data_IF_424237847154
#
_entry.id   IF_424237847154
#
_cell.length_a   1.000
_cell.length_b   1.000
_cell.length_c   1.000
_cell.angle_alpha   90.00
_cell.angle_beta   90.00
_cell.angle_gamma   90.00
#
_symmetry.space_group_name_H-M   'P 1'
#
loop_
_entity.id
_entity.type
_entity.pdbx_description
1 polymer ?
#
# COMPACT_ATOMS: atom_id res chain seq x y z
N UNK A 1 -32.90 -19.99 -54.45
CA UNK A 1 -30.78 -19.41 -53.51
C UNK A 1 -30.00 -20.09 -53.87
N UNK A 2 -29.53 -19.63 -54.50
CA UNK A 2 -28.19 -20.30 -55.15
C UNK A 2 -26.82 -21.29 -53.56
N UNK A 3 -26.61 -21.73 -53.80
CA UNK A 3 -25.90 -22.95 -53.38
C UNK A 3 -24.75 -22.44 -52.91
N UNK A 4 -24.24 -21.60 -53.53
CA UNK A 4 -22.68 -20.92 -53.87
C UNK A 4 -22.81 -19.49 -52.68
N UNK A 5 -24.20 -19.01 -53.19
CA UNK A 5 -24.11 -18.04 -52.16
C UNK A 5 -24.58 -18.26 -50.43
N UNK A 6 -25.27 -19.27 -50.69
CA UNK A 6 -25.23 -19.72 -49.12
C UNK A 6 -24.01 -20.63 -48.22
N UNK A 7 -22.73 -21.04 -49.18
CA UNK A 7 -21.36 -21.30 -48.49
C UNK A 7 -20.79 -20.06 -48.23
N UNK A 8 -20.98 -18.67 -48.73
CA UNK A 8 -19.89 -17.69 -48.82
C UNK A 8 -20.53 -16.69 -47.94
N UNK A 9 -21.94 -16.56 -47.24
CA UNK A 9 -22.80 -16.27 -46.25
C UNK A 9 -22.10 -17.26 -44.67
N UNK A 10 -22.06 -18.15 -44.96
CA UNK A 10 -21.53 -19.01 -43.68
C UNK A 10 -20.30 -18.92 -43.58
N UNK A 11 -18.98 -18.53 -44.57
CA UNK A 11 -17.72 -18.90 -44.51
C UNK A 11 -17.52 -17.51 -43.77
N UNK A 12 -18.28 -16.27 -44.48
CA UNK A 12 -18.06 -14.90 -43.58
C UNK A 12 -18.88 -14.76 -41.81
N UNK A 13 -19.60 -15.40 -41.82
CA UNK A 13 -20.50 -15.76 -40.44
C UNK A 13 -19.21 -16.29 -39.53
N UNK A 14 -18.67 -17.16 -40.09
CA UNK A 14 -17.61 -18.24 -39.22
C UNK A 14 -16.57 -16.97 -38.97
N UNK A 15 -15.72 -16.47 -40.05
CA UNK A 15 -14.72 -15.98 -40.40
C UNK A 15 -15.30 -14.15 -38.64
N UNK A 16 -16.10 -13.93 -39.01
CA UNK A 16 -16.62 -12.68 -37.87
C UNK A 16 -16.22 -13.59 -36.33
N UNK A 17 -17.40 -14.72 -36.25
CA UNK A 17 -17.16 -15.20 -34.98
C UNK A 17 -15.70 -15.13 -34.38
N UNK A 18 -14.70 -15.58 -35.68
CA UNK A 18 -12.96 -16.02 -35.11
C UNK A 18 -12.81 -14.56 -34.87
N UNK A 19 -13.18 -13.60 -35.76
CA UNK A 19 -12.57 -12.34 -35.39
C UNK A 19 -13.04 -11.66 -34.19
N UNK A 20 -14.00 -11.42 -33.76
CA UNK A 20 -14.63 -11.42 -32.17
C UNK A 20 -13.92 -11.67 -30.90
N UNK A 21 -13.95 -13.74 -31.80
CA UNK A 21 -13.01 -14.14 -30.38
C UNK A 21 -11.49 -13.94 -30.33
N UNK A 22 -11.14 -13.26 -31.19
CA UNK A 22 -9.81 -12.78 -31.26
C UNK A 22 -9.66 -11.57 -30.72
N UNK A 23 -10.91 -10.53 -30.43
CA UNK A 23 -10.70 -9.25 -29.77
C UNK A 23 -10.87 -9.57 -28.58
N UNK A 24 -12.03 -10.34 -28.52
CA UNK A 24 -12.41 -10.37 -27.19
C UNK A 24 -11.03 -11.23 -26.10
N UNK A 25 -10.01 -12.18 -26.40
CA UNK A 25 -9.02 -12.84 -25.69
C UNK A 25 -8.03 -11.96 -26.21
N UNK A 26 -7.83 -11.05 -26.94
CA UNK A 26 -6.89 -9.27 -26.38
C UNK A 26 -7.09 -8.43 -25.23
N UNK A 27 -8.53 -8.21 -25.17
CA UNK A 27 -9.25 -7.56 -23.95
C UNK A 27 -8.76 -8.04 -22.91
N UNK A 28 -9.06 -9.11 -22.77
CA UNK A 28 -8.81 -10.09 -21.31
C UNK A 28 -7.54 -10.17 -20.95
N UNK A 29 -6.48 -10.00 -22.05
CA UNK A 29 -4.87 -10.03 -21.98
C UNK A 29 -4.63 -8.93 -20.80
N UNK A 30 -5.17 -7.25 -21.80
CA UNK A 30 -4.71 -6.42 -21.19
C UNK A 30 -5.66 -6.07 -19.53
N UNK A 31 -6.52 -6.79 -19.60
CA UNK A 31 -7.39 -6.31 -18.52
C UNK A 31 -6.39 -7.30 -17.36
N UNK A 32 -5.71 -8.01 -17.70
CA UNK A 32 -5.24 -9.05 -16.84
C UNK A 32 -3.57 -8.08 -16.22
N UNK A 33 -2.98 -7.72 -17.66
CA UNK A 33 -2.06 -6.57 -17.10
C UNK A 33 -2.55 -6.03 -16.35
N UNK A 34 -3.53 -5.15 -16.25
CA UNK A 34 -3.99 -4.14 -15.53
C UNK A 34 -4.11 -4.22 -14.31
N UNK A 35 -4.96 -5.34 -13.92
CA UNK A 35 -5.10 -6.03 -12.64
C UNK A 35 -3.82 -6.19 -11.75
N UNK A 36 -2.56 -7.10 -12.46
CA UNK A 36 -1.60 -7.38 -12.51
C UNK A 36 -0.45 -6.11 -11.79
N UNK A 37 -0.71 -4.96 -12.12
CA UNK A 37 -0.08 -3.64 -12.17
C UNK A 37 -0.70 -3.03 -10.79
N UNK A 38 -1.88 -2.80 -10.87
CA UNK A 38 -2.73 -2.61 -9.87
C UNK A 38 -2.52 -3.47 -8.75
N UNK A 39 -2.33 -4.65 -8.67
CA UNK A 39 -1.74 -5.66 -7.70
C UNK A 39 -0.58 -5.24 -7.04
N UNK A 40 0.51 -5.00 -8.07
CA UNK A 40 1.71 -4.82 -7.29
C UNK A 40 1.87 -3.22 -6.78
N UNK A 41 1.01 -2.17 -7.66
CA UNK A 41 0.90 -1.03 -6.58
C UNK A 41 0.16 -1.17 -5.23
N UNK A 42 -0.29 -2.04 -5.06
CA UNK A 42 -1.10 -1.90 -3.58
C UNK A 42 -0.31 -2.90 -2.85
N UNK A 43 0.62 -3.39 -3.53
CA UNK A 43 1.50 -4.55 -2.91
C UNK A 43 2.58 -3.53 -2.00
N UNK A 44 3.15 -2.36 -3.00
CA UNK A 44 4.17 -1.80 -2.64
C UNK A 44 3.93 -0.49 -1.69
N UNK A 45 2.70 -0.08 -1.78
CA UNK A 45 1.92 0.91 -0.90
C UNK A 45 2.04 0.53 0.50
N UNK A 46 1.50 -1.17 0.43
CA UNK A 46 1.42 -1.81 1.91
C UNK A 46 2.75 -1.95 2.33
N UNK A 47 3.83 -2.21 1.55
CA UNK A 47 5.34 -2.38 2.30
C UNK A 47 5.62 -1.07 2.55
N UNK A 48 5.46 0.27 1.84
CA UNK A 48 6.02 1.49 2.14
C UNK A 48 5.43 1.77 3.65
N UNK A 49 4.22 1.76 3.71
CA UNK A 49 3.77 2.08 4.82
C UNK A 49 3.88 1.08 6.11
N UNK A 50 4.13 -0.28 6.01
CA UNK A 50 4.31 -0.99 7.12
C UNK A 50 5.85 -0.24 7.36
N UNK A 51 6.77 -0.53 6.57
CA UNK A 51 8.27 0.35 7.14
C UNK A 51 8.03 1.95 7.70
N UNK A 52 7.55 2.88 7.38
CA UNK A 52 6.59 4.00 7.83
C UNK A 52 6.49 3.78 9.04
N UNK A 53 5.47 2.84 9.94
CA UNK A 53 5.38 2.31 11.09
C UNK A 53 6.69 1.85 11.47
N UNK A 54 7.27 1.03 11.25
CA UNK A 54 8.91 0.88 11.76
C UNK A 54 9.69 1.98 12.27
N UNK A 55 10.15 2.89 11.33
CA UNK A 55 10.11 3.93 11.55
C UNK A 55 9.63 4.74 12.44
N UNK A 56 8.78 4.88 12.65
CA UNK A 56 7.63 5.60 14.12
C UNK A 56 7.78 4.87 15.02
N UNK A 57 7.52 3.52 15.44
CA UNK A 57 7.95 2.80 16.40
C UNK A 57 9.36 2.61 17.34
N UNK A 58 10.16 2.84 16.47
CA UNK A 58 11.79 2.95 16.52
C UNK A 58 11.89 4.42 17.09
N UNK A 59 11.33 5.54 16.86
CA UNK A 59 11.46 7.13 17.41
C UNK A 59 10.13 6.75 18.89
N UNK A 60 9.15 6.36 18.38
CA UNK A 60 8.47 5.96 19.86
C UNK A 60 9.37 5.49 20.98
N UNK A 61 9.84 4.35 20.62
CA UNK A 61 11.05 4.07 21.73
C UNK A 61 12.41 4.54 22.00
N UNK A 62 13.19 5.27 21.50
CA UNK A 62 14.31 6.27 21.66
C UNK A 62 13.33 7.47 22.47
N UNK A 63 12.66 8.37 21.99
CA UNK A 63 11.57 9.04 23.09
C UNK A 63 11.36 8.28 24.22
N UNK A 64 11.00 7.25 24.37
CA UNK A 64 10.85 6.25 25.96
C UNK A 64 11.99 6.49 26.81
N UNK A 65 13.06 5.78 25.77
CA UNK A 65 14.58 5.62 26.47
C UNK A 65 15.22 7.12 27.29
N UNK A 66 14.72 8.50 26.19
CA UNK A 66 15.38 9.51 26.54
C UNK A 66 14.58 10.38 27.72
N UNK A 67 13.08 10.28 27.58
CA UNK A 67 12.12 10.52 28.58
C UNK A 67 12.51 9.57 29.93
N UNK A 68 13.19 8.43 30.38
CA UNK A 68 13.74 7.62 31.38
C UNK A 68 15.08 8.17 31.76
N UNK A 69 15.71 8.54 30.73
CA UNK A 69 16.87 8.43 31.38
C UNK A 69 17.07 10.49 32.31
N UNK A 70 16.18 11.43 31.33
CA UNK A 70 15.73 12.75 32.06
C UNK A 70 15.01 12.61 33.42
N UNK A 71 14.53 11.54 33.46
CA UNK A 71 13.21 11.47 34.36
C UNK A 71 14.86 11.12 35.64
N UNK A 72 15.77 10.34 35.47
CA UNK A 72 16.42 9.62 36.13
C UNK A 72 17.38 10.62 36.51
N UNK A 73 17.92 11.79 36.14
CA UNK A 73 18.91 13.25 36.43
C UNK A 73 17.98 14.37 36.83
N UNK A 74 17.24 13.98 37.86
CA UNK A 74 16.55 14.97 38.91
C UNK A 74 17.00 16.14 39.23
N UNK A 75 18.07 16.52 39.41
CA UNK A 75 19.20 17.74 39.59
C UNK A 75 19.32 19.01 38.27
N UNK A 76 19.07 18.22 37.01
CA UNK A 76 19.82 18.71 35.87
C UNK A 76 18.39 19.67 35.19
N UNK A 77 18.92 20.92 34.84
CA UNK A 77 17.94 22.03 34.57
C UNK A 77 17.78 22.08 33.33
N UNK A 78 18.95 21.58 32.86
CA UNK A 78 19.06 21.73 31.03
C UNK A 78 19.96 20.36 31.00
N UNK A 79 19.06 19.84 29.56
CA UNK A 79 19.53 18.42 28.85
C UNK A 79 19.83 19.64 27.21
N UNK A 80 21.07 18.39 26.55
CA UNK A 80 21.29 18.34 25.24
C UNK A 80 20.37 17.69 24.06
N UNK A 81 19.71 18.75 23.18
CA UNK A 81 18.75 17.83 22.31
C UNK A 81 19.47 17.38 21.39
N UNK A 82 19.48 16.23 20.41
CA UNK A 82 20.00 16.40 18.43
C UNK A 82 18.51 16.79 18.43
N UNK A 83 18.88 18.06 16.96
CA UNK A 83 18.33 18.37 16.39
C UNK A 83 18.93 18.20 15.03
N UNK A 84 18.81 16.99 14.11
CA UNK A 84 19.18 16.94 12.99
C UNK A 84 20.35 16.66 13.20
N UNK A 85 21.26 17.34 12.65
CA UNK A 85 23.16 17.92 12.81
C UNK A 85 23.42 18.83 14.37
N UNK A 86 22.43 19.37 14.67
CA UNK A 86 22.95 19.94 15.60
C UNK A 86 22.47 19.35 17.11
N UNK A 87 23.12 20.12 18.17
CA UNK A 87 22.66 19.92 19.50
C UNK A 87 22.28 20.95 20.11
N UNK A 88 21.57 20.82 21.14
CA UNK A 88 20.99 22.37 21.25
C UNK A 88 20.22 21.84 22.65
N UNK A 89 20.80 22.95 23.55
CA UNK A 89 20.65 22.99 25.38
C UNK A 89 19.49 23.44 25.27
N UNK A 90 18.25 22.94 25.82
CA UNK A 90 16.83 22.96 26.29
C UNK A 90 16.55 22.39 27.74
N UNK A 91 15.49 23.56 28.43
CA UNK A 91 15.12 23.03 29.43
C UNK A 91 14.91 21.35 29.87
N UNK A 92 14.24 20.86 30.76
CA UNK A 92 14.47 19.51 30.59
C UNK A 92 12.99 19.34 30.67
N UNK A 93 12.18 20.48 31.13
CA UNK A 93 10.55 20.71 31.07
C UNK A 93 9.97 20.73 29.77
N UNK A 94 10.57 21.63 29.16
CA UNK A 94 10.19 22.18 27.99
C UNK A 94 10.53 20.68 26.84
N UNK A 95 11.78 19.86 27.31
CA UNK A 95 11.96 18.66 26.71
C UNK A 95 11.15 17.72 26.53
N UNK A 96 10.54 17.03 27.63
CA UNK A 96 10.07 16.35 28.59
C UNK A 96 8.30 16.27 28.15
N UNK A 97 7.72 18.04 27.89
CA UNK A 97 6.69 18.03 26.99
C UNK A 97 6.51 17.69 25.72
N UNK A 98 7.80 18.18 24.97
CA UNK A 98 7.87 18.36 23.43
C UNK A 98 7.99 16.24 22.77
N UNK A 99 9.00 15.48 23.90
CA UNK A 99 9.06 14.27 23.66
C UNK A 99 7.08 13.67 23.90
N UNK A 100 6.60 14.05 25.11
CA UNK A 100 5.07 13.91 25.18
C UNK A 100 3.72 13.91 23.85
N UNK A 101 4.23 14.95 23.31
CA UNK A 101 3.36 15.80 22.54
C UNK A 101 3.76 14.82 21.15
N UNK A 102 5.05 14.74 20.76
CA UNK A 102 5.83 14.05 19.77
C UNK A 102 5.33 11.95 20.23
N UNK A 103 5.15 12.19 21.04
CA UNK A 103 4.71 10.53 21.20
C UNK A 103 3.14 10.27 21.31
N UNK A 104 2.64 11.86 21.34
CA UNK A 104 1.38 11.08 20.94
C UNK A 104 0.34 10.99 19.47
N UNK A 105 1.28 11.96 19.11
CA UNK A 105 1.19 12.37 17.64
C UNK A 105 1.62 11.35 16.85
N UNK A 106 2.81 10.26 17.34
CA UNK A 106 3.47 9.13 16.49
C UNK A 106 2.41 8.34 16.71
N UNK A 107 1.13 8.40 18.35
CA UNK A 107 0.52 7.15 18.22
C UNK A 107 -0.81 7.19 16.97
N UNK A 108 -0.97 8.49 17.54
CA UNK A 108 -1.74 8.75 16.25
C UNK A 108 -2.44 8.60 14.50
N UNK A 109 -0.15 9.30 14.19
CA UNK A 109 0.02 8.73 13.12
C UNK A 109 -0.18 7.26 12.28
N UNK A 110 0.67 6.45 13.61
CA UNK A 110 0.46 4.86 13.40
C UNK A 110 -0.89 4.42 13.33
N UNK A 111 -1.36 5.14 14.22
CA UNK A 111 -3.08 4.20 14.21
C UNK A 111 -3.54 4.82 12.40
N UNK A 112 -3.44 5.96 11.82
CA UNK A 112 -3.85 6.08 10.86
C UNK A 112 -3.18 5.24 9.73
N UNK A 113 -1.92 4.84 9.29
CA UNK A 113 -1.19 3.96 8.74
C UNK A 113 -1.84 2.60 8.93
N UNK A 114 -1.88 2.15 10.03
CA UNK A 114 -2.53 0.66 10.13
C UNK A 114 -4.15 0.84 9.15
N UNK A 115 -4.74 1.71 9.83
CA UNK A 115 -5.91 2.13 9.17
C UNK A 115 -5.61 1.82 7.43
N UNK A 116 -4.82 2.91 6.97
CA UNK A 116 -4.96 2.69 5.46
C UNK A 116 -4.29 1.20 4.62
N UNK A 117 -3.22 0.86 5.74
CA UNK A 117 -2.83 -0.63 5.33
C UNK A 117 -3.78 -1.18 5.73
N UNK A 118 -4.61 -1.69 6.24
CA UNK A 118 -5.68 -2.46 6.12
C UNK A 118 -7.13 -2.25 5.18
N UNK A 119 -7.40 -0.91 4.65
CA UNK A 119 -8.02 -0.65 3.38
C UNK A 119 -7.35 -1.03 2.76
N UNK A 120 -5.71 -1.07 2.18
CA UNK A 120 -4.77 -1.74 0.63
C UNK A 120 -5.46 -3.24 0.96
N UNK A 121 -4.78 -3.82 2.37
CA UNK A 121 -5.08 -5.72 2.30
C UNK A 121 -6.26 -5.93 1.64
N UNK A 122 -7.46 -5.40 1.92
CA UNK A 122 -8.92 -5.52 1.82
C UNK A 122 -9.22 -5.46 0.08
N UNK A 123 -8.55 -4.13 -0.56
CA UNK A 123 -8.39 -3.76 -1.89
C UNK A 123 -7.44 -4.89 -2.38
N UNK A 124 -6.54 -5.87 -2.14
CA UNK A 124 -6.01 -6.57 -2.55
C UNK A 124 -6.57 -7.99 -2.25
N UNK A 125 -7.30 -8.46 -1.67
CA UNK A 125 -8.01 -9.32 -1.80
C UNK A 125 -8.77 -9.41 -2.77
N UNK A 126 -9.78 -8.69 -2.70
CA UNK A 126 -11.04 -8.49 -3.48
C UNK A 126 -10.29 -8.42 -5.32
N UNK A 127 -9.11 -7.80 -5.20
CA UNK A 127 -8.21 -8.36 -6.81
C UNK A 127 -7.93 -9.02 -6.74
N UNK A 128 -7.16 -10.11 -5.99
CA UNK A 128 -7.13 -11.37 -5.89
C UNK A 128 -8.18 -12.21 -6.32
N UNK A 129 -9.24 -11.96 -5.47
CA UNK A 129 -10.21 -13.06 -5.35
C UNK A 129 -10.91 -12.78 -7.38
N UNK A 130 -10.71 -11.45 -7.63
CA UNK A 130 -10.90 -10.98 -8.77
C UNK A 130 -10.79 -12.38 -9.95
N UNK A 131 -9.17 -11.78 -10.09
CA UNK A 131 -8.53 -12.32 -10.82
C UNK A 131 -8.51 -14.35 -10.60
N UNK A 132 -8.41 -14.81 -9.50
CA UNK A 132 -9.27 -16.44 -9.35
C UNK A 132 -10.32 -16.30 -9.58
N UNK A 133 -11.23 -15.72 -10.13
CA UNK A 133 -12.52 -16.53 -10.33
C UNK A 133 -12.96 -16.15 -11.99
N UNK A 134 -12.24 -14.71 -12.52
CA UNK A 134 -12.45 -14.57 -14.00
C UNK A 134 -11.59 -14.53 -14.76
N UNK A 135 -10.39 -15.49 -14.63
CA UNK A 135 -9.30 -15.82 -15.63
C UNK A 135 -9.43 -17.34 -15.73
N UNK A 136 -9.91 -18.05 -15.09
CA UNK A 136 -10.33 -19.76 -15.26
C UNK A 136 -11.17 -20.50 -15.94
N UNK A 137 -11.87 -19.36 -16.53
CA UNK A 137 -13.21 -19.75 -17.48
C UNK A 137 -12.55 -19.98 -18.92
N UNK A 138 -11.12 -19.94 -19.23
CA UNK A 138 -10.44 -19.43 -20.48
C UNK A 138 -9.65 -20.72 -20.68
N UNK A 139 -8.66 -21.54 -20.00
CA UNK A 139 -8.39 -22.22 -20.22
C UNK A 139 -8.27 -24.07 -20.01
N UNK A 140 -10.06 -23.88 -20.72
CA UNK A 140 -10.11 -25.36 -21.18
C UNK A 140 -10.37 -25.82 -22.60
#
# INVERSE_FOLDING_TARGET
MDLRKKEEISKKKCFSSLMEGKREMSKIRLLKGIDLENQASIEEDIYQDEELIRVYEKRKKDNQKGLMEIERQKDQRKVWVNVDNLFVQQKVEETKRCIKEDQEYLESEIKKVKERIDCQKKKLKILQNKMNTGYNDFND
#
